data_IF_817274224708
#
_entry.id   IF_817274224708
#
_cell.length_a   1.000
_cell.length_b   1.000
_cell.length_c   1.000
_cell.angle_alpha   90.00
_cell.angle_beta   90.00
_cell.angle_gamma   90.00
#
_symmetry.space_group_name_H-M   'P 1'
#
loop_
_entity.id
_entity.type
_entity.pdbx_description
1 polymer ?
#
# COMPACT_ATOMS: atom_id res chain seq x y z
N UNK A 1 -5.37 -24.72 6.09
CA UNK A 1 -4.68 -23.28 5.34
C UNK A 1 -5.57 -22.63 6.48
N UNK A 2 -4.54 -21.44 7.12
CA UNK A 2 -5.49 -20.64 7.96
C UNK A 2 -5.63 -19.07 6.90
N UNK A 3 -6.78 -18.31 7.72
CA UNK A 3 -6.66 -17.08 6.63
C UNK A 3 -5.89 -16.25 6.40
N UNK A 4 -4.88 -16.21 6.98
CA UNK A 4 -3.69 -15.09 6.31
C UNK A 4 -2.56 -15.87 5.59
N UNK A 5 -3.04 -17.34 5.32
CA UNK A 5 -1.77 -17.81 4.21
C UNK A 5 -3.10 -17.14 3.08
N UNK A 6 -4.16 -17.44 3.21
CA UNK A 6 -4.88 -17.33 2.20
C UNK A 6 -4.80 -15.52 0.74
N UNK A 7 -4.46 -14.73 1.99
CA UNK A 7 -3.95 -13.21 2.00
C UNK A 7 -2.80 -13.11 1.28
N UNK A 8 -1.75 -14.22 1.19
CA UNK A 8 -0.92 -13.87 1.06
C UNK A 8 -0.60 -13.86 -0.93
N UNK A 9 0.26 -13.36 -1.25
CA UNK A 9 0.26 -13.10 -2.51
C UNK A 9 1.85 -13.20 -3.48
N UNK A 10 1.86 -13.90 -4.71
CA UNK A 10 3.26 -14.40 -5.35
C UNK A 10 4.23 -13.47 -5.43
N UNK A 11 4.23 -12.36 -5.55
CA UNK A 11 4.93 -11.22 -5.76
C UNK A 11 4.78 -9.96 -4.69
N UNK A 12 6.06 -9.84 -4.56
CA UNK A 12 6.22 -8.75 -3.03
C UNK A 12 5.36 -7.55 -3.54
N UNK A 13 5.46 -7.26 -4.63
CA UNK A 13 4.71 -6.04 -5.00
C UNK A 13 3.21 -5.88 -4.70
N UNK A 14 2.39 -7.23 -5.32
CA UNK A 14 1.41 -7.65 -4.93
C UNK A 14 0.83 -7.52 -2.93
N UNK A 15 2.01 -8.10 -2.86
CA UNK A 15 1.72 -8.61 -1.28
C UNK A 15 1.94 -6.90 -0.23
N UNK A 16 3.05 -6.09 -0.47
CA UNK A 16 2.93 -4.83 0.08
C UNK A 16 1.70 -4.14 -0.59
N UNK A 17 1.21 -4.23 -1.84
CA UNK A 17 -0.31 -3.93 -1.96
C UNK A 17 -1.55 -4.45 -1.40
N UNK A 18 -1.39 -5.10 -1.03
CA UNK A 18 -2.70 -6.17 0.12
C UNK A 18 -2.42 -5.98 1.12
N UNK A 19 -1.29 -5.94 1.85
CA UNK A 19 -0.76 -5.10 3.10
C UNK A 19 -1.60 -3.85 3.50
N UNK A 20 -1.05 -3.34 2.88
CA UNK A 20 -1.57 -1.16 2.54
C UNK A 20 -3.18 -1.35 2.44
N UNK A 21 -3.84 -2.11 1.66
CA UNK A 21 -5.24 -2.05 1.60
C UNK A 21 -6.16 -2.55 2.55
N UNK A 22 -5.63 -2.81 3.13
CA UNK A 22 -6.00 -3.71 4.33
C UNK A 22 -5.79 -2.92 5.97
N UNK A 23 -4.55 -2.52 5.87
CA UNK A 23 -4.37 -1.10 7.27
C UNK A 23 -4.66 0.12 7.11
N UNK A 24 -4.85 0.43 6.00
CA UNK A 24 -4.86 1.75 6.02
C UNK A 24 -6.11 2.03 4.74
N UNK A 25 -6.61 3.33 5.46
CA UNK A 25 -7.99 4.08 4.09
C UNK A 25 -6.99 4.92 3.06
N UNK A 26 -7.49 5.45 2.27
CA UNK A 26 -6.89 5.56 1.26
C UNK A 26 -6.95 7.31 1.19
N UNK A 27 -7.60 7.86 2.39
CA UNK A 27 -7.36 9.51 2.69
C UNK A 27 -6.15 9.13 3.44
N UNK A 28 -5.26 8.90 4.29
CA UNK A 28 -3.79 8.65 4.69
C UNK A 28 -2.90 7.87 3.55
N UNK A 29 -3.31 7.83 2.46
CA UNK A 29 -2.18 7.61 1.40
C UNK A 29 -2.44 8.84 0.49
N UNK A 30 -3.10 9.99 0.75
CA UNK A 30 -2.91 11.30 0.45
C UNK A 30 -2.05 12.38 0.99
N UNK A 31 -2.18 12.18 1.91
CA UNK A 31 -0.95 13.10 3.50
C UNK A 31 0.04 12.52 2.98
N UNK A 32 0.34 11.49 3.04
CA UNK A 32 1.57 11.00 2.94
C UNK A 32 2.74 10.66 1.60
N UNK A 33 3.98 10.42 1.82
CA UNK A 33 4.76 9.81 1.12
C UNK A 33 5.96 9.21 1.50
N UNK A 34 6.67 8.65 0.67
CA UNK A 34 8.04 7.57 1.15
C UNK A 34 8.82 8.43 2.30
N UNK A 35 9.53 9.61 1.75
CA UNK A 35 10.42 10.58 2.13
C UNK A 35 9.88 12.41 1.99
N UNK A 36 8.34 12.44 2.07
CA UNK A 36 8.30 13.86 2.35
C UNK A 36 8.08 14.78 1.16
N UNK A 37 7.94 14.26 0.06
CA UNK A 37 7.54 14.43 -1.65
C UNK A 37 6.42 15.51 -1.45
N UNK A 38 6.34 16.57 -2.12
CA UNK A 38 5.29 18.06 -2.22
C UNK A 38 4.70 17.60 -1.25
N UNK A 39 5.29 18.65 -0.13
CA UNK A 39 4.95 18.71 1.17
C UNK A 39 4.18 17.39 2.14
N UNK A 40 4.20 16.77 1.91
CA UNK A 40 3.47 15.68 2.66
C UNK A 40 4.08 14.65 3.51
N UNK A 41 3.65 14.40 4.56
CA UNK A 41 4.37 13.66 6.02
C UNK A 41 5.02 12.49 5.42
N UNK A 42 6.52 12.15 5.82
CA UNK A 42 7.44 11.50 5.69
C UNK A 42 6.80 10.03 5.80
N UNK A 43 6.23 9.24 4.92
CA UNK A 43 5.71 7.81 5.95
C UNK A 43 7.13 7.02 6.17
N UNK A 44 8.48 7.03 6.01
CA UNK A 44 9.66 5.90 6.03
C UNK A 44 10.34 6.36 7.56
N UNK A 45 9.27 7.36 8.51
CA UNK A 45 10.33 7.19 9.90
C UNK A 45 8.82 6.48 10.56
N UNK A 46 7.81 6.22 10.55
CA UNK A 46 6.83 5.44 10.86
C UNK A 46 7.17 3.69 11.20
N UNK A 47 6.66 3.28 12.64
CA UNK A 47 6.52 1.97 12.93
C UNK A 47 6.26 1.21 12.16
N UNK A 48 5.12 1.73 11.22
CA UNK A 48 4.17 1.01 10.77
C UNK A 48 4.65 0.10 9.48
N UNK A 49 5.29 1.42 9.12
CA UNK A 49 6.86 1.26 7.53
C UNK A 49 7.24 0.10 8.03
N UNK A 50 8.30 0.16 9.31
CA UNK A 50 9.37 -0.98 9.93
C UNK A 50 8.34 -2.17 9.90
N UNK A 51 7.44 -2.37 10.05
CA UNK A 51 5.93 -3.52 10.54
C UNK A 51 5.79 -4.11 9.54
N UNK A 52 5.48 -3.50 8.37
CA UNK A 52 4.67 -3.85 6.60
C UNK A 52 6.49 -4.42 5.55
N UNK A 53 7.64 -3.70 5.89
CA UNK A 53 8.59 -4.54 5.78
C UNK A 53 9.22 -6.02 6.50
N UNK A 54 8.87 -5.96 8.15
CA UNK A 54 8.55 -7.62 8.86
C UNK A 54 7.63 -8.10 8.34
N UNK A 55 6.70 -8.03 8.40
CA UNK A 55 5.34 -8.60 7.79
C UNK A 55 5.60 -9.35 6.43
N UNK A 56 6.42 -8.87 5.21
CA UNK A 56 6.63 -9.10 4.22
C UNK A 56 8.03 -10.27 4.43
N UNK A 57 8.94 -10.25 4.77
CA UNK A 57 9.70 -10.76 5.02
C UNK A 57 9.86 -11.84 6.20
N UNK A 58 8.78 -12.11 6.75
CA UNK A 58 8.29 -13.46 7.61
C UNK A 58 7.72 -14.33 6.74
N UNK A 59 7.03 -13.75 5.33
CA UNK A 59 6.82 -14.83 4.75
C UNK A 59 7.58 -15.19 3.52
N UNK A 60 7.74 -17.05 3.94
CA UNK A 60 8.89 -17.49 3.33
C UNK A 60 9.65 -17.50 1.94
N UNK A 61 8.58 -16.86 1.04
CA UNK A 61 8.76 -17.29 -0.57
C UNK A 61 9.73 -15.52 -0.32
N UNK A 62 9.43 -14.16 0.54
CA UNK A 62 9.89 -12.91 0.78
C UNK A 62 10.82 -12.58 1.23
N UNK A 63 11.27 -13.46 1.94
CA UNK A 63 12.40 -13.61 3.35
C UNK A 63 13.30 -12.71 2.14
N UNK A 64 14.05 -12.61 1.50
CA UNK A 64 15.43 -12.41 0.96
C UNK A 64 14.75 -11.32 0.17
N UNK A 65 13.41 -10.65 0.32
CA UNK A 65 12.95 -9.39 -0.59
C UNK A 65 14.00 -7.95 -0.13
N UNK A 66 14.55 -7.63 -1.23
CA UNK A 66 15.25 -5.65 -1.08
C UNK A 66 14.27 -4.79 -0.51
N UNK A 67 14.84 -4.12 -0.33
CA UNK A 67 14.09 -2.70 0.72
C UNK A 67 13.84 -1.76 -0.54
N UNK A 68 13.88 -2.38 -1.80
CA UNK A 68 13.63 -1.40 -3.26
C UNK A 68 11.95 -1.90 -4.04
N UNK A 69 12.46 -3.55 -3.44
CA UNK A 69 10.82 -4.40 -4.07
C UNK A 69 9.84 -3.96 -2.99
N UNK A 70 9.98 -3.72 -1.87
CA UNK A 70 8.63 -2.97 -1.30
C UNK A 70 8.53 -1.36 -1.13
N UNK A 71 10.06 -1.11 -1.29
CA UNK A 71 9.18 0.79 -1.14
C UNK A 71 8.59 1.21 -2.55
N UNK A 72 9.02 0.32 -3.46
CA UNK A 72 8.38 0.83 -5.30
C UNK A 72 6.90 0.60 -4.99
N UNK A 73 6.42 -0.05 -4.99
CA UNK A 73 4.77 -0.67 -4.53
C UNK A 73 4.20 0.53 -3.22
N UNK A 74 5.22 1.24 -2.29
CA UNK A 74 4.99 1.78 -1.05
C UNK A 74 4.52 3.49 -2.30
N UNK A 75 5.78 3.56 -2.46
CA UNK A 75 5.79 5.26 -3.45
C UNK A 75 4.40 5.05 -4.03
N UNK A 76 4.14 3.91 -5.03
CA UNK A 76 3.18 4.28 -5.95
C UNK A 76 1.94 4.18 -5.08
N UNK A 77 1.73 3.08 -4.05
CA UNK A 77 0.61 4.03 -3.83
C UNK A 77 0.18 5.34 -3.15
N UNK A 78 0.50 5.79 -2.63
CA UNK A 78 0.74 6.76 -1.61
C UNK A 78 0.49 8.26 -3.15
N UNK A 79 1.31 7.99 -4.29
CA UNK A 79 1.35 8.91 -5.42
C UNK A 79 -0.31 8.70 -5.94
N UNK A 80 -0.37 7.26 -5.92
CA UNK A 80 -1.85 7.50 -6.64
C UNK A 80 -3.06 7.62 -6.14
N UNK A 81 -2.58 7.99 -4.82
CA UNK A 81 -4.43 7.70 -4.07
C UNK A 81 -5.19 9.04 -4.10
N UNK A 82 -4.71 10.23 -5.22
CA UNK A 82 -5.94 11.12 -5.44
C UNK A 82 -6.23 10.43 -6.55
N UNK A 83 -5.82 9.94 -7.68
CA UNK A 83 -6.37 9.18 -8.91
C UNK A 83 -7.41 7.92 -8.10
N UNK A 84 -6.90 7.54 -7.61
CA UNK A 84 -8.24 6.49 -6.91
C UNK A 84 -8.94 6.52 -5.93
N UNK A 85 -9.34 7.99 -5.42
CA UNK A 85 -10.46 8.80 -5.21
C UNK A 85 -10.97 9.08 -6.12
N UNK A 86 -10.68 9.67 -7.46
CA UNK A 86 -11.25 10.49 -8.36
C UNK A 86 -11.93 9.29 -8.79
N UNK A 87 -11.06 8.38 -9.49
CA UNK A 87 -11.75 6.83 -10.18
C UNK A 87 -13.59 6.67 -9.52
N UNK A 88 -12.93 6.33 -8.15
CA UNK A 88 -13.92 5.90 -7.37
C UNK A 88 -15.33 7.10 -6.90
N UNK A 89 -15.14 8.16 -6.91
CA UNK A 89 -16.06 9.06 -6.87
C UNK A 89 -17.33 9.06 -8.74
N UNK A 90 -16.32 9.16 -9.59
CA UNK A 90 -16.80 9.11 -11.03
C UNK A 90 -17.68 7.82 -11.23
N UNK A 91 -17.26 6.04 -10.42
CA UNK A 91 -17.81 5.72 -10.35
C UNK A 91 -19.06 5.83 -9.66
N UNK A 92 -18.73 6.33 -8.18
CA UNK A 92 -20.57 6.14 -7.74
C UNK A 92 -21.62 7.14 -8.53
N UNK A 93 -20.77 8.31 -9.29
CA UNK A 93 -21.65 9.16 -10.02
C UNK A 93 -22.36 8.25 -11.31
N UNK A 94 -22.00 7.76 -12.02
CA UNK A 94 -22.03 6.75 -12.91
C UNK A 94 -23.14 5.72 -12.82
N UNK A 95 -23.61 5.28 -11.39
CA UNK A 95 -24.41 3.95 -11.00
C UNK A 95 -25.65 4.94 -10.49
N UNK A 96 -25.28 6.34 -9.76
CA UNK A 96 -26.57 7.20 -9.50
C UNK A 96 -27.31 7.77 -10.66
N UNK A 97 -26.97 7.87 -11.55
CA UNK A 97 -27.50 8.22 -12.70
C UNK A 97 -27.91 6.96 -14.05
N UNK A 98 -27.80 6.16 -13.68
CA UNK A 98 -28.35 5.02 -14.11
C UNK A 98 -29.43 4.16 -13.84
#
# INVERSE_FOLDING_TARGET
>A
LNYLSRLERPKVADMTRQIMAKFFHNNIFSMYSYVGQKKKIVFSVLNSCSLIFAAIRSIAKHRNCTDLEIVGPLKMLMANAKFRKEKRQQKHESVSNA
#
